data_IF_464788552902
#
_entry.id   IF_464788552902
#
_cell.length_a   1.000
_cell.length_b   1.000
_cell.length_c   1.000
_cell.angle_alpha   90.00
_cell.angle_beta   90.00
_cell.angle_gamma   90.00
#
_symmetry.space_group_name_H-M   'P 1'
#
loop_
_entity.id
_entity.type
_entity.pdbx_description
1 polymer ?
#
# COMPACT_ATOMS: atom_id res chain seq x y z
N UNK A 1 -22.87 7.18 -13.69
CA UNK A 1 -22.21 7.08 -12.73
C UNK A 1 -21.11 6.94 -13.28
N UNK A 2 -20.46 8.85 -12.68
CA UNK A 2 -19.41 9.26 -13.02
C UNK A 2 -18.36 8.79 -12.52
N UNK A 3 -16.82 8.09 -12.68
CA UNK A 3 -16.21 7.14 -11.97
C UNK A 3 -15.49 8.31 -10.69
N UNK A 4 -15.18 7.90 -9.65
CA UNK A 4 -14.47 9.06 -8.74
C UNK A 4 -12.53 8.41 -8.77
N UNK A 5 -12.31 9.74 -9.40
CA UNK A 5 -10.66 9.55 -9.51
C UNK A 5 -9.85 9.71 -8.10
N UNK A 6 -9.18 9.14 -7.80
CA UNK A 6 -8.17 9.34 -6.36
C UNK A 6 -6.88 9.71 -7.04
N UNK A 7 -6.02 10.77 -6.55
CA UNK A 7 -5.02 11.47 -7.15
C UNK A 7 -4.33 11.20 -6.37
N UNK A 8 -2.74 11.10 -6.29
CA UNK A 8 -1.49 10.54 -4.96
C UNK A 8 -0.27 10.86 -5.86
N UNK A 9 0.51 10.40 -5.11
CA UNK A 9 2.22 10.31 -5.28
C UNK A 9 2.23 8.53 -4.57
N UNK A 10 3.40 7.64 -5.24
CA UNK A 10 4.46 6.88 -4.82
C UNK A 10 5.01 6.54 -3.54
N UNK A 11 4.33 7.71 -2.30
CA UNK A 11 4.82 7.77 -1.01
C UNK A 11 5.01 9.54 -1.00
N UNK A 12 5.39 9.75 0.39
CA UNK A 12 5.47 11.28 0.94
C UNK A 12 6.81 11.38 1.28
N UNK A 13 7.86 10.47 1.66
CA UNK A 13 8.88 10.50 3.00
C UNK A 13 10.42 11.05 1.61
N UNK A 14 10.29 12.33 1.04
CA UNK A 14 11.09 11.92 0.16
C UNK A 14 12.07 13.70 0.56
N UNK A 15 12.77 13.05 1.13
CA UNK A 15 14.10 14.86 1.56
C UNK A 15 14.37 15.58 0.03
N UNK A 16 14.14 15.19 -0.93
CA UNK A 16 14.68 15.55 -1.91
C UNK A 16 13.31 17.09 -2.37
N UNK A 17 12.12 16.82 -1.82
CA UNK A 17 11.28 17.44 -1.47
C UNK A 17 10.92 18.46 -0.20
N UNK A 18 11.83 18.77 0.35
CA UNK A 18 11.96 19.77 1.51
C UNK A 18 12.08 21.13 0.75
N UNK A 19 12.71 20.91 -0.06
CA UNK A 19 12.58 23.11 0.11
C UNK A 19 11.67 23.28 -1.17
N UNK A 20 11.07 22.12 -2.27
CA UNK A 20 10.37 22.52 -3.10
C UNK A 20 8.57 23.13 -2.90
N UNK A 21 8.44 21.68 -2.07
CA UNK A 21 7.17 21.41 -1.91
C UNK A 21 6.98 21.12 -0.21
N UNK A 22 7.95 20.95 0.59
CA UNK A 22 7.10 20.52 2.51
C UNK A 22 7.76 21.91 2.77
N UNK A 23 8.44 22.71 2.21
CA UNK A 23 9.15 24.21 3.03
C UNK A 23 9.59 23.62 4.97
N UNK A 24 9.07 24.17 5.43
CA UNK A 24 9.28 23.94 7.11
C UNK A 24 8.58 22.93 7.92
N UNK A 25 7.62 22.32 6.73
CA UNK A 25 7.35 21.63 7.73
C UNK A 25 7.59 20.03 8.26
N UNK A 26 7.63 20.09 9.18
CA UNK A 26 8.32 18.82 10.15
C UNK A 26 8.32 17.37 9.39
N UNK A 27 9.27 16.86 9.39
CA UNK A 27 8.86 15.17 8.82
C UNK A 27 8.18 14.71 8.83
N UNK A 28 7.81 14.48 10.43
CA UNK A 28 6.14 13.62 11.13
C UNK A 28 4.88 14.13 10.45
N UNK A 29 4.95 15.41 10.41
CA UNK A 29 3.88 15.75 9.48
C UNK A 29 3.69 15.51 8.00
N UNK A 30 4.82 15.58 7.05
CA UNK A 30 4.62 14.98 5.73
C UNK A 30 3.11 14.18 4.75
N UNK A 31 3.13 13.18 5.59
CA UNK A 31 2.05 12.51 5.25
C UNK A 31 0.81 13.39 5.63
N UNK A 32 0.70 14.00 6.40
CA UNK A 32 -0.71 15.40 6.86
C UNK A 32 -0.58 16.17 5.65
N UNK A 33 0.12 16.79 5.42
CA UNK A 33 0.57 17.41 4.76
C UNK A 33 0.37 17.12 3.18
N UNK A 34 0.64 15.99 3.23
CA UNK A 34 0.44 15.49 1.32
C UNK A 34 -1.61 15.00 1.74
N UNK A 35 -1.29 14.64 2.45
CA UNK A 35 -2.89 14.82 2.67
C UNK A 35 -4.36 15.48 2.55
N UNK A 36 -3.34 16.56 2.98
CA UNK A 36 -4.44 17.41 2.51
C UNK A 36 -4.19 18.33 0.54
N UNK A 37 -3.32 17.91 0.10
CA UNK A 37 -3.38 18.38 -1.29
C UNK A 37 -3.79 17.11 -2.14
N UNK A 38 -3.81 15.71 -2.14
CA UNK A 38 -4.01 14.94 -2.26
C UNK A 38 -5.44 13.61 -2.34
N UNK A 39 -5.83 13.21 -2.72
CA UNK A 39 -7.02 11.99 -1.96
C UNK A 39 -6.41 11.04 -1.53
N UNK A 40 -5.24 10.79 -2.27
CA UNK A 40 -4.99 8.81 -1.81
C UNK A 40 -3.23 9.65 -1.92
N UNK A 41 -2.61 8.32 -1.35
CA UNK A 41 -1.03 7.79 -1.58
C UNK A 41 -1.06 6.26 -1.86
N UNK A 42 -0.19 5.71 -2.37
CA UNK A 42 0.76 4.77 -2.43
C UNK A 42 2.04 4.45 -1.20
N UNK A 43 1.63 3.62 -0.73
CA UNK A 43 2.71 2.99 0.40
C UNK A 43 3.56 1.92 -0.07
N UNK A 44 5.24 2.75 -0.68
CA UNK A 44 5.88 1.40 -0.66
C UNK A 44 6.46 1.04 0.02
N UNK A 45 6.69 1.32 1.67
CA UNK A 45 7.58 0.83 2.35
C UNK A 45 6.69 -0.59 2.81
N UNK A 46 5.78 -1.04 2.87
CA UNK A 46 4.91 -2.39 2.76
C UNK A 46 5.63 -3.51 1.62
N UNK A 47 6.58 -2.91 0.41
CA UNK A 47 6.86 -3.81 -0.43
C UNK A 47 8.26 -4.26 0.54
N UNK A 48 8.68 -3.93 1.10
CA UNK A 48 10.73 -4.48 1.78
C UNK A 48 10.17 -4.77 3.01
N UNK A 49 9.04 -4.40 4.12
CA UNK A 49 9.34 -4.64 5.20
C UNK A 49 7.69 -4.47 5.40
N UNK A 50 7.53 -5.92 6.13
CA UNK A 50 5.99 -5.75 7.11
C UNK A 50 5.75 -5.05 8.04
N UNK A 51 5.15 -3.92 8.32
CA UNK A 51 4.79 -2.72 9.07
C UNK A 51 4.05 -3.04 10.45
N UNK A 52 4.57 -2.53 10.94
CA UNK A 52 3.31 -2.86 12.69
C UNK A 52 2.13 -2.34 12.43
N UNK A 53 1.14 -2.65 12.91
CA UNK A 53 -0.20 -2.73 13.23
C UNK A 53 -0.45 -0.83 13.57
N UNK A 54 0.36 -0.38 14.31
CA UNK A 54 0.67 0.72 15.29
C UNK A 54 1.02 1.66 14.39
N UNK A 55 1.67 1.32 12.84
CA UNK A 55 2.14 2.37 12.01
C UNK A 55 0.91 2.50 11.31
N UNK A 56 -0.02 2.04 10.55
CA UNK A 56 -0.73 1.61 9.44
C UNK A 56 -1.92 2.92 10.74
N UNK A 57 -2.04 2.84 12.06
CA UNK A 57 -3.20 3.16 12.74
C UNK A 57 -2.68 4.20 12.67
N UNK A 58 -1.27 4.93 13.19
CA UNK A 58 -0.79 6.38 12.64
C UNK A 58 -0.77 6.81 11.32
N UNK A 59 -0.94 5.98 10.65
CA UNK A 59 -1.39 6.78 8.52
C UNK A 59 -2.26 7.07 8.64
N UNK A 60 -3.56 6.48 9.23
CA UNK A 60 -4.86 6.21 9.09
C UNK A 60 -4.98 8.05 10.48
N UNK A 61 -4.86 7.90 11.41
CA UNK A 61 -5.04 9.41 12.36
C UNK A 61 -4.29 9.99 11.74
N UNK A 62 -3.61 10.22 10.97
CA UNK A 62 -2.72 11.62 10.33
C UNK A 62 -3.54 12.41 8.73
N UNK A 63 -4.28 11.12 8.37
CA UNK A 63 -4.77 11.61 7.56
C UNK A 63 -6.36 12.20 7.52
N UNK A 64 -6.95 12.81 6.91
CA UNK A 64 -8.55 13.53 6.73
C UNK A 64 -9.33 11.84 6.25
N UNK A 65 -10.40 12.20 6.77
CA UNK A 65 -11.81 11.01 6.16
C UNK A 65 -11.84 11.40 4.64
N UNK A 66 -11.88 10.10 4.01
CA UNK A 66 -12.29 9.86 2.81
C UNK A 66 -10.62 9.63 2.15
N UNK A 67 -9.68 9.94 2.71
CA UNK A 67 -8.64 9.72 1.71
C UNK A 67 -8.23 8.01 1.64
N UNK A 68 -7.86 8.04 0.74
CA UNK A 68 -7.15 6.54 0.36
C UNK A 68 -6.07 6.23 0.36
N UNK A 69 -5.64 4.62 0.59
CA UNK A 69 -4.25 4.06 0.61
C UNK A 69 -4.41 3.29 -0.47
N UNK A 70 -3.39 3.25 -1.20
CA UNK A 70 -2.91 1.81 -1.85
C UNK A 70 -1.54 1.80 -1.35
N UNK A 71 -1.53 0.53 -0.82
CA UNK A 71 -0.32 -0.11 -0.43
C UNK A 71 0.41 -0.87 -1.30
N UNK A 72 1.74 -1.59 -1.31
CA UNK A 72 2.03 -2.88 -2.21
C UNK A 72 2.40 -4.10 -1.90
N UNK A 73 2.22 -5.09 -2.16
CA UNK A 73 2.21 -6.34 -1.07
C UNK A 73 3.41 -6.41 -0.59
N UNK A 74 4.03 -7.32 0.00
CA UNK A 74 5.52 -7.86 0.25
C UNK A 74 6.02 -8.63 -0.82
N UNK A 75 7.11 -7.80 -0.99
CA UNK A 75 8.34 -8.30 -1.82
C UNK A 75 8.43 -10.06 -1.69
N UNK A 76 8.16 -10.41 -0.42
CA UNK A 76 8.81 -12.03 -0.31
C UNK A 76 7.22 -12.76 -0.95
N UNK A 77 6.16 -12.06 -1.09
CA UNK A 77 5.01 -12.76 -2.41
C UNK A 77 5.21 -12.90 -3.61
N UNK A 78 5.95 -12.22 -3.81
CA UNK A 78 6.25 -11.77 -5.47
C UNK A 78 7.49 -12.06 -6.16
N UNK A 79 8.42 -11.73 -4.96
CA UNK A 79 9.88 -11.70 -5.85
C UNK A 79 10.20 -13.12 -5.43
N UNK A 80 10.41 -13.67 -4.05
CA UNK A 80 11.08 -14.51 -2.98
C UNK A 80 10.24 -16.10 -3.32
N UNK A 81 9.11 -15.70 -3.34
CA UNK A 81 8.12 -17.26 -3.04
C UNK A 81 7.60 -17.47 -4.51
N UNK A 82 7.71 -16.03 -5.62
CA UNK A 82 7.52 -15.70 -6.90
C UNK A 82 5.63 -16.35 -7.54
N UNK A 83 4.85 -15.71 -6.38
CA UNK A 83 3.46 -16.66 -6.10
C UNK A 83 3.49 -17.75 -5.66
N UNK A 84 3.91 -18.77 -5.20
CA UNK A 84 3.91 -19.98 -4.52
C UNK A 84 3.49 -19.92 -3.36
N UNK A 85 2.57 -21.18 -2.76
CA UNK A 85 2.57 -20.93 -1.39
C UNK A 85 2.49 -19.80 -0.40
N UNK A 86 1.73 -18.90 -1.23
CA UNK A 86 1.31 -17.48 -0.92
C UNK A 86 0.18 -17.02 -0.13
N UNK A 87 -0.32 -18.38 0.77
CA UNK A 87 -1.84 -17.62 1.40
C UNK A 87 -1.05 -17.30 2.84
N UNK A 88 -0.14 -18.58 3.61
CA UNK A 88 0.26 -17.16 5.14
C UNK A 88 0.88 -15.93 4.57
N UNK A 89 1.52 -15.76 3.98
CA UNK A 89 2.06 -14.46 3.94
C UNK A 89 1.04 -14.06 3.50
N UNK A 90 0.02 -13.67 2.56
CA UNK A 90 -0.83 -12.74 2.10
C UNK A 90 -1.66 -12.52 3.11
N UNK A 91 -2.25 -13.43 4.37
CA UNK A 91 -3.07 -13.33 5.41
C UNK A 91 -2.05 -12.18 6.31
N UNK A 92 -0.63 -12.37 6.73
CA UNK A 92 0.00 -11.80 7.49
C UNK A 92 -0.33 -10.24 7.14
N UNK A 93 -0.04 -9.85 5.36
CA UNK A 93 0.14 -8.39 5.16
C UNK A 93 -1.26 -8.12 5.24
N UNK A 94 -2.28 -8.91 5.46
CA UNK A 94 -3.74 -8.29 5.38
C UNK A 94 -3.91 -7.69 6.66
N UNK A 95 -3.24 -9.23 7.73
CA UNK A 95 -3.81 -8.48 8.79
C UNK A 95 -2.82 -7.01 9.88
N UNK A 96 -1.69 -6.90 9.27
CA UNK A 96 -1.02 -6.33 9.46
C UNK A 96 -1.28 -4.97 8.95
N UNK A 97 -2.00 -5.16 7.90
CA UNK A 97 -2.83 -3.62 6.96
C UNK A 97 -4.56 -3.19 7.66
N UNK A 98 -4.79 -4.26 8.55
CA UNK A 98 -6.13 -4.13 8.54
C UNK A 98 -6.23 -2.68 9.52
N UNK A 99 -5.39 -2.40 10.35
CA UNK A 99 -5.82 -0.70 10.79
C UNK A 99 -6.54 0.38 10.16
N UNK A 100 -5.84 0.32 8.84
CA UNK A 100 -6.52 1.44 7.32
C UNK A 100 -7.84 0.93 7.15
N UNK A 101 -8.52 0.16 8.08
CA UNK A 101 -9.70 0.20 7.85
C UNK A 101 -10.29 0.05 6.09
N UNK A 102 -11.65 1.01 6.09
CA UNK A 102 -12.04 1.70 4.71
C UNK A 102 -10.81 2.30 4.09
N UNK A 103 -10.06 2.85 4.64
CA UNK A 103 -9.18 3.70 3.56
C UNK A 103 -8.42 3.02 3.13
N UNK A 104 -7.95 1.63 2.96
CA UNK A 104 -7.23 0.77 2.01
C UNK A 104 -8.31 0.54 1.25
N UNK A 105 -7.70 1.19 -0.16
CA UNK A 105 -8.58 1.09 -1.70
C UNK A 105 -8.17 0.41 -2.33
N UNK A 106 -6.90 0.06 -2.27
CA UNK A 106 -5.91 -1.11 -3.01
C UNK A 106 -5.06 -2.23 -2.33
N UNK A 107 -4.24 -3.02 -2.95
CA UNK A 107 -3.53 -3.57 -2.61
C UNK A 107 -2.61 -4.09 -3.77
N UNK A 108 -1.31 -3.62 -4.35
CA UNK A 108 -0.68 -3.21 -5.49
C UNK A 108 0.14 -4.81 -5.46
N UNK A 109 0.37 -5.63 -5.98
CA UNK A 109 0.65 -6.89 -6.24
C UNK A 109 1.81 -6.56 -7.39
N UNK A 110 3.02 -5.85 -7.36
CA UNK A 110 3.83 -5.78 -8.69
C UNK A 110 4.75 -7.15 -8.92
N UNK A 111 4.53 -7.64 -9.53
CA UNK A 111 5.41 -9.03 -10.35
C UNK A 111 7.30 -8.43 -11.02
N UNK A 112 7.85 -8.99 -10.68
CA UNK A 112 9.48 -9.13 -11.09
C UNK A 112 9.62 -9.10 -12.73
N UNK A 113 10.19 -8.21 -13.37
CA UNK A 113 10.48 -8.82 -14.79
C UNK A 113 10.66 -10.22 -14.82
N UNK A 114 11.70 -10.41 -14.28
CA UNK A 114 12.03 -11.89 -14.86
C UNK A 114 11.05 -13.06 -14.25
N UNK A 115 9.48 -12.78 -14.18
CA UNK A 115 8.60 -13.87 -13.53
C UNK A 115 8.18 -13.95 -15.44
N UNK A 116 8.50 -15.15 -15.76
CA UNK A 116 7.77 -15.83 -17.05
C UNK A 116 6.16 -15.86 -17.08
N UNK A 117 5.78 -15.37 -17.38
CA UNK A 117 3.67 -15.88 -17.77
C UNK A 117 3.78 -17.18 -17.58
N UNK A 118 2.92 -17.25 -16.52
CA UNK A 118 2.16 -18.05 -16.31
C UNK A 118 1.28 -18.32 -15.54
N UNK A 119 0.01 -18.77 -16.48
CA UNK A 119 -1.42 -18.38 -16.00
C UNK A 119 -1.91 -19.45 -14.89
N UNK A 120 -1.42 -20.35 -14.44
CA UNK A 120 -2.19 -21.21 -13.65
C UNK A 120 -1.71 -21.25 -12.60
N UNK A 121 -0.53 -20.84 -12.52
CA UNK A 121 -0.02 -20.26 -10.72
C UNK A 121 -0.32 -18.60 -10.59
N UNK A 122 -0.63 -17.86 -11.26
CA UNK A 122 -1.68 -16.73 -11.24
C UNK A 122 -2.76 -16.35 -10.78
N UNK A 123 -3.86 -17.46 -11.39
CA UNK A 123 -5.09 -18.41 -10.59
C UNK A 123 -5.19 -18.42 -9.41
N UNK A 124 -4.06 -18.99 -9.26
CA UNK A 124 -3.90 -20.02 -7.66
C UNK A 124 -3.64 -18.32 -6.76
N UNK A 125 -2.56 -17.85 -7.27
CA UNK A 125 -2.35 -16.91 -6.34
C UNK A 125 -4.17 -15.59 -5.93
N UNK A 126 -4.63 -15.80 -7.28
CA UNK A 126 -5.51 -14.69 -7.25
C UNK A 126 -6.92 -15.45 -6.67
N UNK A 127 -6.97 -16.76 -6.35
CA UNK A 127 -7.67 -17.45 -5.43
C UNK A 127 -7.40 -17.27 -3.90
N UNK A 128 -5.92 -17.15 -3.63
CA UNK A 128 -5.88 -16.81 -2.20
C UNK A 128 -5.74 -15.08 -1.90
N UNK A 129 -6.01 -14.46 -3.02
CA UNK A 129 -6.28 -12.70 -2.94
C UNK A 129 -7.69 -12.49 -2.25
N UNK A 130 -8.65 -13.84 -2.29
CA UNK A 130 -9.81 -13.44 -1.78
C UNK A 130 -10.07 -13.58 -0.39
N UNK A 131 -8.96 -13.46 0.29
CA UNK A 131 -8.56 -13.15 1.65
C UNK A 131 -8.38 -11.35 1.73
N UNK A 132 -8.46 -10.94 1.18
CA UNK A 132 -8.74 -9.39 0.68
C UNK A 132 -10.01 -9.33 0.47
N UNK A 133 -10.73 -10.13 0.25
CA UNK A 133 -12.00 -9.23 -0.41
C UNK A 133 -12.70 -8.83 0.47
N UNK A 134 -12.45 -7.26 1.12
CA UNK A 134 -13.48 -6.55 1.57
C UNK A 134 -14.28 -7.02 2.73
N UNK A 135 -13.82 -6.64 4.49
CA UNK A 135 -14.47 -6.07 5.61
C UNK A 135 -14.88 -4.96 5.26
#
# INVERSE_FOLDING_TARGET
MAGKAHIGTSGWNYKSWRDGFYGDTPQKEWLRFCAERFTSIEVNGTFYRLQEKSTFKKWRDQTPDGFSFAIKGHRYVTHNKKLLDAEEPVIRCRDSASPLGKRLAAVVWQLPAFLKKDIERLEKFVRVLRHWETT
#
